data_IF_947500899307
#
_entry.id   IF_947500899307
#
_cell.length_a   1.000
_cell.length_b   1.000
_cell.length_c   1.000
_cell.angle_alpha   90.00
_cell.angle_beta   90.00
_cell.angle_gamma   90.00
#
_symmetry.space_group_name_H-M   'P 1'
#
loop_
_entity.id
_entity.type
_entity.pdbx_description
1 polymer ?
#
# COMPACT_ATOMS: atom_id res chain seq x y z
N UNK A 1 2.45 12.88 -10.53
CA UNK A 1 3.12 12.12 -11.22
C UNK A 1 5.01 12.12 -11.26
N UNK A 2 5.69 12.65 -10.10
CA UNK A 2 7.12 12.22 -10.39
C UNK A 2 7.16 11.02 -8.88
N UNK A 3 6.03 11.11 -8.03
CA UNK A 3 6.11 10.15 -7.06
C UNK A 3 5.82 8.97 -7.27
N UNK A 4 4.28 8.71 -8.62
CA UNK A 4 4.43 7.94 -8.84
C UNK A 4 4.82 6.65 -9.49
N UNK A 5 6.30 7.70 -10.36
CA UNK A 5 7.49 7.20 -11.58
C UNK A 5 8.07 6.80 -10.10
N UNK A 6 8.38 7.27 -9.23
CA UNK A 6 9.75 6.54 -7.83
C UNK A 6 9.18 6.07 -7.39
N UNK A 7 7.62 5.48 -7.22
CA UNK A 7 6.82 4.23 -6.76
C UNK A 7 7.43 3.21 -7.54
N UNK A 8 6.76 3.53 -9.19
CA UNK A 8 7.27 2.32 -10.05
C UNK A 8 8.23 1.86 -9.69
N UNK A 9 9.32 2.97 -10.04
CA UNK A 9 10.82 2.34 -10.07
C UNK A 9 11.34 1.57 -8.95
N UNK A 10 10.74 2.55 -7.73
CA UNK A 10 11.32 1.27 -6.70
C UNK A 10 10.63 -0.67 -6.60
N UNK A 11 9.54 -0.68 -7.15
CA UNK A 11 8.80 -1.66 -7.09
C UNK A 11 9.80 -2.50 -8.44
N UNK A 12 9.77 -2.16 -9.30
CA UNK A 12 10.66 -3.19 -10.70
C UNK A 12 12.23 -2.71 -10.27
N UNK A 13 12.68 -1.97 -9.60
CA UNK A 13 14.53 -1.81 -10.18
C UNK A 13 14.98 -2.06 -8.55
N UNK A 14 14.29 -2.35 -7.28
CA UNK A 14 15.10 -2.46 -5.89
C UNK A 14 15.17 -3.31 -5.23
N UNK A 15 15.99 -3.33 -4.41
CA UNK A 15 16.13 -4.93 -3.89
C UNK A 15 16.46 -6.26 -4.51
N UNK A 16 17.47 -5.72 -5.51
CA UNK A 16 18.21 -6.88 -6.22
C UNK A 16 16.66 -7.85 -6.96
N UNK A 17 16.23 -7.35 -7.46
CA UNK A 17 14.95 -7.35 -8.51
C UNK A 17 15.77 -8.01 -9.59
N UNK A 18 16.66 -7.29 -10.18
CA UNK A 18 17.56 -8.13 -11.61
C UNK A 18 18.26 -9.08 -11.23
N UNK A 19 18.35 -9.61 -9.98
CA UNK A 19 18.93 -11.06 -9.92
C UNK A 19 18.02 -11.95 -9.98
N UNK A 20 16.37 -11.66 -9.59
CA UNK A 20 15.35 -12.07 -9.90
C UNK A 20 15.34 -12.70 -11.41
N UNK A 21 15.60 -11.62 -11.95
CA UNK A 21 14.99 -11.88 -13.45
C UNK A 21 16.45 -12.55 -14.15
N UNK A 22 17.15 -13.24 -14.10
CA UNK A 22 17.97 -14.52 -14.47
C UNK A 22 17.81 -15.66 -14.21
N UNK A 23 16.56 -15.89 -13.44
CA UNK A 23 15.97 -17.35 -13.26
C UNK A 23 14.71 -17.41 -14.11
N UNK A 24 14.20 -16.64 -15.12
CA UNK A 24 13.19 -16.90 -16.07
C UNK A 24 11.68 -17.94 -15.40
N UNK A 25 11.90 -17.41 -14.23
CA UNK A 25 10.40 -18.61 -13.73
C UNK A 25 9.14 -17.57 -13.15
N UNK A 26 8.14 -17.96 -13.84
CA UNK A 26 7.22 -17.43 -13.22
C UNK A 26 6.59 -17.88 -12.14
N UNK A 27 6.69 -16.85 -10.66
CA UNK A 27 6.68 -16.89 -9.93
C UNK A 27 5.04 -16.22 -9.49
N UNK A 28 4.38 -17.27 -8.45
CA UNK A 28 3.11 -16.53 -8.19
C UNK A 28 2.75 -17.49 -6.31
N UNK A 29 2.37 -16.26 -5.64
CA UNK A 29 2.23 -16.35 -4.28
C UNK A 29 0.60 -16.01 -3.92
N UNK A 30 -0.15 -17.12 -3.65
CA UNK A 30 -1.35 -17.02 -3.20
C UNK A 30 -1.29 -17.84 -1.52
N UNK A 31 -0.26 -17.73 -1.26
CA UNK A 31 -0.21 -17.96 0.69
C UNK A 31 -0.46 -16.83 0.95
N UNK A 32 -1.08 -16.34 2.01
CA UNK A 32 -1.50 -15.51 2.73
C UNK A 32 -0.45 -15.98 4.40
N UNK A 33 0.49 -16.71 4.90
CA UNK A 33 1.28 -17.35 5.29
C UNK A 33 0.92 -16.58 7.07
N UNK A 34 0.22 -15.41 6.80
CA UNK A 34 0.48 -14.98 8.21
C UNK A 34 -0.23 -13.36 7.84
N UNK A 35 -0.74 -13.17 9.01
CA UNK A 35 -1.55 -11.44 8.35
C UNK A 35 -0.44 -10.92 8.11
N UNK A 36 -0.27 -9.74 6.89
CA UNK A 36 0.88 -9.20 7.14
C UNK A 36 0.48 -7.93 7.90
N UNK A 37 1.21 -7.62 8.28
CA UNK A 37 1.23 -6.16 9.89
C UNK A 37 1.09 -7.17 11.87
N UNK A 38 1.17 -8.12 11.65
CA UNK A 38 1.08 -8.46 12.82
C UNK A 38 2.49 -7.94 13.28
N UNK A 39 2.66 -7.64 14.37
CA UNK A 39 3.75 -7.38 15.74
C UNK A 39 4.91 -8.46 15.65
N UNK A 40 5.62 -8.55 15.30
CA UNK A 40 6.31 -9.86 15.66
C UNK A 40 7.13 -10.16 16.60
N UNK A 41 7.71 -10.41 17.18
CA UNK A 41 8.43 -10.79 18.52
C UNK A 41 9.79 -9.92 18.16
N UNK A 42 10.30 -10.28 16.80
CA UNK A 42 11.63 -9.48 16.69
C UNK A 42 11.49 -9.04 15.30
N UNK A 43 11.71 -7.61 15.14
CA UNK A 43 10.87 -7.04 13.69
C UNK A 43 12.31 -7.77 12.96
N UNK A 44 11.08 -8.10 11.85
CA UNK A 44 11.59 -8.33 10.57
C UNK A 44 12.21 -7.62 9.44
N UNK A 45 12.87 -7.80 8.38
CA UNK A 45 12.92 -7.37 7.56
C UNK A 45 11.67 -7.06 6.27
N UNK A 46 10.88 -7.59 6.64
CA UNK A 46 9.18 -8.70 5.76
C UNK A 46 8.52 -7.91 6.39
N UNK A 47 8.17 -7.31 7.65
CA UNK A 47 7.46 -6.97 8.73
C UNK A 47 7.64 -5.14 8.46
N UNK A 48 9.05 -4.76 7.89
CA UNK A 48 9.15 -3.50 7.88
C UNK A 48 9.01 -3.11 5.96
N UNK A 49 9.28 -3.95 5.43
CA UNK A 49 8.71 -4.23 3.98
C UNK A 49 7.34 -3.46 3.57
N UNK A 50 6.36 -4.75 4.40
CA UNK A 50 4.78 -4.46 4.93
C UNK A 50 4.03 -3.48 4.91
N UNK A 51 5.04 -2.50 6.08
CA UNK A 51 4.67 -1.09 6.96
C UNK A 51 5.11 -0.48 5.90
N UNK A 52 6.24 -0.18 5.24
CA UNK A 52 6.62 0.63 4.23
C UNK A 52 5.76 0.49 3.26
N UNK A 53 5.32 -0.16 2.64
CA UNK A 53 4.34 -0.53 1.39
C UNK A 53 3.18 0.63 1.89
N UNK A 54 2.46 -0.10 2.90
CA UNK A 54 1.47 0.97 3.63
C UNK A 54 1.51 2.11 3.66
N UNK A 55 2.68 2.76 4.13
CA UNK A 55 3.12 4.30 3.67
C UNK A 55 3.18 4.71 2.50
N UNK A 56 4.33 3.94 1.65
CA UNK A 56 4.15 4.44 0.20
C UNK A 56 3.25 4.71 -0.50
N UNK A 57 1.96 3.89 -0.39
CA UNK A 57 0.63 3.56 -1.37
C UNK A 57 -0.47 4.86 -0.36
N UNK A 58 -0.24 5.31 0.61
CA UNK A 58 -0.91 6.37 1.59
C UNK A 58 -0.77 7.40 0.76
N UNK A 59 -0.16 7.82 0.15
CA UNK A 59 -0.40 9.35 -0.86
C UNK A 59 -1.12 9.03 -2.03
N UNK A 60 -1.10 8.01 -2.32
CA UNK A 60 -2.29 7.66 -3.95
C UNK A 60 -3.59 7.79 -3.70
N UNK A 61 -3.99 7.23 -2.10
CA UNK A 61 -5.07 8.03 -1.26
C UNK A 61 -5.21 9.27 -1.25
N UNK A 62 -4.70 10.02 -1.95
CA UNK A 62 -4.64 11.73 -2.00
C UNK A 62 -4.74 12.04 -3.08
N UNK A 63 -4.04 11.54 -4.22
CA UNK A 63 -3.32 11.71 -5.54
C UNK A 63 -4.11 11.71 -6.07
N UNK A 64 -4.82 10.17 -6.40
CA UNK A 64 -5.73 10.22 -6.80
C UNK A 64 -7.18 10.67 -6.79
N UNK A 65 -7.89 11.29 -6.19
CA UNK A 65 -9.02 11.76 -6.07
C UNK A 65 -8.55 13.24 -6.30
N UNK A 66 -7.56 14.09 -5.78
CA UNK A 66 -7.12 15.40 -5.93
C UNK A 66 -7.16 15.34 -7.81
N UNK A 67 -6.22 14.29 -8.16
CA UNK A 67 -5.97 14.28 -9.95
C UNK A 67 -7.28 14.12 -10.66
N UNK A 68 -8.00 13.22 -10.34
CA UNK A 68 -9.53 12.94 -10.69
C UNK A 68 -10.71 13.19 -10.29
N UNK A 69 -11.44 14.21 -10.13
CA UNK A 69 -11.97 15.06 -9.22
C UNK A 69 -13.18 14.48 -9.25
N UNK A 70 -13.77 13.85 -10.85
CA UNK A 70 -14.79 13.09 -11.40
C UNK A 70 -14.66 11.75 -10.17
N UNK A 71 -13.93 11.05 -9.99
CA UNK A 71 -13.70 10.01 -9.25
C UNK A 71 -13.74 9.70 -7.28
N UNK A 72 -13.56 11.00 -7.41
CA UNK A 72 -13.80 11.14 -5.47
C UNK A 72 -15.15 11.69 -4.90
N UNK A 73 -16.67 11.87 -5.71
CA UNK A 73 -17.34 12.06 -5.17
C UNK A 73 -17.90 10.49 -4.48
N UNK A 74 -17.17 9.20 -4.83
CA UNK A 74 -17.33 8.03 -4.25
C UNK A 74 -16.05 7.24 -3.58
N UNK A 75 -15.71 7.16 -2.54
CA UNK A 75 -14.65 6.00 -1.99
C UNK A 75 -14.67 4.75 -3.45
N UNK A 76 -15.43 3.95 -3.66
CA UNK A 76 -15.37 2.64 -4.31
C UNK A 76 -14.47 3.09 -5.85
N UNK A 77 -14.83 4.15 -6.08
CA UNK A 77 -14.35 4.32 -7.60
C UNK A 77 -12.76 4.83 -7.62
N UNK A 78 -12.08 5.12 -7.05
CA UNK A 78 -10.42 5.73 -6.85
C UNK A 78 -10.30 4.21 -6.33
N UNK A 79 -10.89 3.83 -5.80
CA UNK A 79 -10.59 2.26 -4.93
C UNK A 79 -10.37 1.36 -6.07
N UNK A 80 -11.29 1.63 -6.90
CA UNK A 80 -11.35 -0.01 -7.82
C UNK A 80 -10.22 0.29 -8.97
N UNK A 81 -10.55 1.87 -9.40
CA UNK A 81 -9.38 2.26 -10.23
C UNK A 81 -7.32 1.59 -9.55
N UNK A 82 -7.54 2.24 -8.15
CA UNK A 82 -6.14 2.03 -7.45
C UNK A 82 -6.08 0.34 -7.60
N UNK A 83 -6.99 -0.27 -7.26
CA UNK A 83 -6.62 -1.71 -6.78
C UNK A 83 -6.23 -2.45 -8.10
N UNK A 84 -7.05 -1.93 -9.75
CA UNK A 84 -6.91 -2.78 -10.71
C UNK A 84 -5.63 -2.34 -11.06
N UNK A 85 -5.00 -0.68 -11.07
CA UNK A 85 -3.89 -0.38 -10.94
C UNK A 85 -2.84 -1.28 -10.24
N UNK A 86 -2.84 -1.89 -8.68
CA UNK A 86 -2.10 -2.24 -8.35
C UNK A 86 -1.64 -4.15 -9.00
N UNK A 87 -2.96 -4.60 -9.40
CA UNK A 87 -3.12 -5.86 -9.87
C UNK A 87 -2.00 -5.68 -11.33
N UNK A 88 -2.33 -4.58 -11.70
CA UNK A 88 -1.58 -4.76 -13.07
C UNK A 88 -0.27 -4.76 -12.74
N UNK A 89 0.52 -4.11 -12.02
CA UNK A 89 1.79 -3.57 -11.19
C UNK A 89 2.47 -4.90 -11.16
N UNK A 90 1.50 -5.81 -10.29
CA UNK A 90 2.44 -6.98 -10.15
C UNK A 90 2.28 -8.16 -10.80
N UNK A 91 1.55 -7.84 -12.00
CA UNK A 91 1.07 -8.63 -13.29
C UNK A 91 2.54 -8.47 -13.97
N UNK A 92 2.86 -7.22 -14.26
CA UNK A 92 3.80 -6.71 -14.56
C UNK A 92 5.03 -7.69 -14.51
N UNK A 93 5.20 -7.39 -13.19
CA UNK A 93 6.24 -7.76 -12.32
C UNK A 93 6.73 -9.22 -12.37
N UNK A 94 5.58 -10.33 -12.59
CA UNK A 94 5.67 -11.31 -13.15
C UNK A 94 6.20 -11.94 -14.14
N UNK A 95 5.31 -11.02 -14.94
CA UNK A 95 5.78 -11.19 -16.79
C UNK A 95 6.88 -10.68 -16.64
N UNK A 96 8.13 -9.50 -16.38
CA UNK A 96 8.80 -8.83 -16.40
C UNK A 96 10.13 -10.09 -15.73
N UNK A 97 9.76 -10.74 -14.98
CA UNK A 97 10.79 -11.50 -13.87
C UNK A 97 11.34 -10.93 -12.84
N UNK A 98 10.62 -9.59 -12.68
CA UNK A 98 11.90 -8.63 -12.28
C UNK A 98 10.53 -9.02 -10.23
N UNK A 99 10.09 -9.98 -10.50
CA UNK A 99 9.17 -10.13 -9.29
C UNK A 99 8.13 -11.25 -9.13
N UNK A 100 7.44 -11.69 -8.49
CA UNK A 100 6.44 -12.48 -8.15
C UNK A 100 4.62 -11.55 -7.98
N UNK A 101 3.90 -12.53 -8.37
CA UNK A 101 2.90 -11.83 -8.24
C UNK A 101 2.31 -12.06 -6.67
N UNK A 102 2.30 -11.30 -5.87
CA UNK A 102 2.02 -11.59 -4.70
C UNK A 102 0.82 -10.96 -3.95
N UNK A 103 -0.19 -11.74 -3.19
CA UNK A 103 -1.57 -11.01 -2.96
C UNK A 103 -1.15 -10.44 -1.70
N UNK A 104 -0.54 -10.59 -1.00
CA UNK A 104 -0.13 -10.16 0.09
C UNK A 104 -0.20 -8.36 0.12
N UNK A 105 1.11 -8.22 -1.22
CA UNK A 105 1.54 -6.96 -1.82
C UNK A 105 0.25 -6.05 -2.25
N UNK A 106 -0.57 -7.01 -2.50
CA UNK A 106 -2.08 -5.94 -2.95
C UNK A 106 -2.77 -5.55 -2.06
N UNK A 107 -3.15 -6.62 -0.72
CA UNK A 107 -3.43 -6.32 0.42
C UNK A 107 -3.29 -4.83 0.72
N UNK A 108 -1.61 -5.07 1.02
CA UNK A 108 -0.92 -4.17 2.04
C UNK A 108 -0.63 -2.82 0.85
N UNK A 109 -1.11 -2.68 -0.27
CA UNK A 109 -0.67 -1.34 -0.68
C UNK A 109 -2.05 -0.97 -1.39
N UNK A 110 -3.69 -1.93 -0.84
CA UNK A 110 -4.46 -1.15 -0.96
C UNK A 110 -5.14 -0.80 0.57
N UNK A 111 -4.36 -1.43 1.41
CA UNK A 111 -4.26 -0.95 3.08
C UNK A 111 -4.18 0.99 2.57
N UNK A 112 -2.56 0.97 2.38
CA UNK A 112 -2.19 2.32 2.12
C UNK A 112 -3.29 3.05 1.50
N UNK A 113 -3.63 2.89 0.65
CA UNK A 113 -4.06 3.58 -0.29
C UNK A 113 -5.47 4.14 0.55
N UNK A 114 -6.54 3.18 1.06
CA UNK A 114 -7.30 3.29 1.62
C UNK A 114 -7.13 4.56 3.02
N UNK A 115 -6.64 4.25 4.10
CA UNK A 115 -5.58 4.91 5.00
C UNK A 115 -5.47 6.52 4.46
N UNK A 116 -4.62 6.54 3.41
CA UNK A 116 -4.95 7.77 3.15
C UNK A 116 -5.92 8.65 1.89
N UNK A 117 -7.13 7.56 1.13
CA UNK A 117 -8.14 8.29 1.36
C UNK A 117 -8.53 8.76 2.59
N UNK A 118 -8.98 8.06 3.48
CA UNK A 118 -9.71 8.36 4.78
C UNK A 118 -8.92 9.73 5.35
N UNK A 119 -7.64 9.95 5.69
CA UNK A 119 -7.03 10.90 6.06
C UNK A 119 -7.22 12.37 4.96
N UNK A 120 -7.37 12.02 3.83
CA UNK A 120 -7.34 13.34 2.71
C UNK A 120 -9.07 13.54 2.73
N UNK A 121 -9.87 12.71 3.23
CA UNK A 121 -11.46 13.09 3.58
C UNK A 121 -11.48 13.85 4.13
N UNK A 122 -10.91 14.35 5.35
CA UNK A 122 -10.73 14.80 6.93
C UNK A 122 -10.24 16.08 6.66
N UNK A 123 -8.70 15.90 6.11
CA UNK A 123 -8.19 16.94 5.97
C UNK A 123 -8.71 17.94 5.13
N UNK A 124 -9.71 17.85 4.14
CA UNK A 124 -10.34 18.60 3.26
C UNK A 124 -11.90 19.35 3.88
N UNK A 125 -11.85 18.60 5.25
CA UNK A 125 -13.07 19.67 6.01
C UNK A 125 -12.83 20.78 6.82
N UNK A 126 -11.30 21.07 6.52
CA UNK A 126 -10.32 21.99 7.19
C UNK A 126 -9.97 23.41 6.62
N UNK A 127 -10.83 24.80 6.40
CA UNK A 127 -10.02 26.02 5.84
C UNK A 127 -8.35 25.75 5.48
N UNK A 128 -7.44 25.65 6.89
CA UNK A 128 -6.45 25.76 6.74
C UNK A 128 -5.40 24.72 6.17
N UNK A 129 -4.34 24.97 5.37
CA UNK A 129 -3.83 24.09 4.24
C UNK A 129 -2.40 22.96 5.35
N UNK A 130 -2.29 24.03 6.26
CA UNK A 130 -1.21 23.45 7.12
C UNK A 130 -2.12 22.28 8.40
N UNK A 131 -3.08 23.41 8.74
CA UNK A 131 -4.02 21.97 9.82
C UNK A 131 -4.52 20.99 9.02
N UNK A 132 -4.81 21.27 7.32
CA UNK A 132 -5.11 19.80 7.02
C UNK A 132 -3.85 19.01 6.79
N UNK A 133 -2.78 19.41 6.18
CA UNK A 133 -1.33 18.38 6.61
C UNK A 133 -1.20 17.80 7.88
N UNK A 134 -1.34 18.86 8.99
CA UNK A 134 -1.22 18.05 10.20
C UNK A 134 -2.36 16.62 10.46
N UNK A 135 -3.87 16.78 10.05
CA UNK A 135 -4.65 16.27 10.52
C UNK A 135 -4.51 14.61 9.34
N UNK A 136 -4.06 14.88 8.14
CA UNK A 136 -3.45 14.04 7.55
C UNK A 136 -2.40 12.95 8.09
N UNK A 137 -1.47 13.81 8.34
CA UNK A 137 -0.04 12.91 9.22
C UNK A 137 -0.72 12.15 10.14
N UNK A 138 -2.04 12.93 11.17
CA UNK A 138 -2.36 12.35 12.62
C UNK A 138 -3.40 10.93 11.98
N UNK A 139 -3.78 11.37 11.16
CA UNK A 139 -4.69 10.11 10.37
C UNK A 139 -4.10 8.93 10.41
N UNK A 140 -2.88 9.36 9.56
CA UNK A 140 -2.37 8.17 8.51
C UNK A 140 -1.36 7.44 9.83
N UNK A 141 -1.38 8.31 10.81
CA UNK A 141 -0.48 7.60 12.46
C UNK A 141 -1.70 6.71 12.99
N UNK A 142 -2.42 7.54 13.22
CA UNK A 142 -3.70 6.79 14.00
C UNK A 142 -4.01 5.14 13.43
N UNK A 143 -4.62 5.56 12.10
CA UNK A 143 -4.90 3.79 11.10
C UNK A 143 -4.57 3.44 11.06
N UNK A 144 -2.95 3.39 10.92
CA UNK A 144 -1.72 2.47 10.82
C UNK A 144 -1.41 1.72 12.13
N UNK A 145 -1.66 2.59 12.98
CA UNK A 145 -1.41 1.97 14.52
C UNK A 145 -2.86 1.16 14.95
N UNK A 146 -3.86 1.65 14.45
CA UNK A 146 -5.20 0.84 14.54
C UNK A 146 -4.98 -0.21 13.95
N UNK A 147 -4.58 -0.47 12.58
CA UNK A 147 -4.49 -1.51 11.51
C UNK A 147 -3.51 -2.35 11.95
N UNK A 148 -2.31 -2.37 12.75
CA UNK A 148 -1.40 -3.20 13.52
C UNK A 148 -1.79 -3.64 14.85
N UNK A 149 -2.36 -3.12 15.67
CA UNK A 149 -3.29 -3.89 16.97
C UNK A 149 -4.42 -4.47 16.26
N UNK A 150 -5.11 -4.32 15.50
CA UNK A 150 -6.58 -5.34 14.73
C UNK A 150 -5.31 -6.45 14.32
N UNK A 151 -4.22 -6.05 13.50
CA UNK A 151 -3.74 -7.34 13.04
C UNK A 151 -3.32 -8.24 13.99
N UNK A 152 -2.28 -7.90 15.18
CA UNK A 152 -2.08 -8.48 16.45
C UNK A 152 -3.01 -9.18 17.05
N UNK A 153 -4.35 -8.72 17.25
CA UNK A 153 -5.64 -9.42 17.63
C UNK A 153 -5.85 -10.22 17.04
N UNK A 154 -5.92 -10.20 15.94
CA UNK A 154 -6.30 -11.29 14.90
C UNK A 154 -5.56 -12.25 15.13
N UNK A 155 -4.69 -12.38 15.03
CA UNK A 155 -3.24 -13.45 14.76
C UNK A 155 -3.18 -13.61 16.41
N UNK A 156 -3.81 -13.23 17.16
CA UNK A 156 -3.08 -14.01 18.38
C UNK A 156 -4.82 -15.00 19.50
N UNK A 157 -6.05 -14.54 18.73
CA UNK A 157 -6.77 -15.07 18.75
C UNK A 157 -7.80 -15.91 18.05
N UNK A 158 -7.50 -15.30 16.77
CA UNK A 158 -8.04 -16.39 15.47
C UNK A 158 -7.15 -17.49 14.94
N UNK A 159 -5.85 -17.08 14.84
CA UNK A 159 -5.18 -18.32 14.45
C UNK A 159 -3.86 -18.50 15.74
#
# INVERSE_FOLDING_TARGET
>A
MIYSLLIIFFMFFSFHRMDLAVSNTYRFSFETNSIPLWIPKKVSMLWIFSIGNVLAFAPFGVLLPEAFTRLSRSYWRPAAAFFAAVIFLELMQMVTFLGSFDVEDILVNFMGFTIGFAAWRQGRKVDSVFKGILIFMAYIFLLTVVLLICAEFINRFLL
#
